data_IF_758081453395
#
_entry.id   IF_758081453395
#
_cell.length_a   1.000
_cell.length_b   1.000
_cell.length_c   1.000
_cell.angle_alpha   90.00
_cell.angle_beta   90.00
_cell.angle_gamma   90.00
#
_symmetry.space_group_name_H-M   'P 1'
#
loop_
_entity.id
_entity.type
_entity.pdbx_description
1 polymer ?
#
# COMPACT_ATOMS: atom_id res chain seq x y z
N UNK A 1 24.70 -32.06 38.17
CA UNK A 1 24.46 -31.06 39.37
C UNK A 1 25.30 -29.84 38.51
N UNK A 2 24.24 -28.60 37.97
CA UNK A 2 23.39 -28.02 38.72
C UNK A 2 22.36 -26.97 37.63
N UNK A 3 21.38 -27.34 38.23
CA UNK A 3 19.87 -26.87 37.97
C UNK A 3 20.51 -24.84 37.80
N UNK A 4 19.88 -24.54 36.09
CA UNK A 4 19.49 -23.01 36.12
C UNK A 4 18.24 -23.25 35.55
N UNK A 5 17.07 -23.10 36.46
CA UNK A 5 15.82 -22.50 35.81
C UNK A 5 15.76 -20.85 35.59
N UNK A 6 15.35 -21.10 34.09
CA UNK A 6 14.97 -20.03 33.66
C UNK A 6 13.44 -19.64 33.81
N UNK A 7 13.50 -18.56 35.13
CA UNK A 7 12.21 -18.24 35.04
C UNK A 7 12.50 -16.93 34.10
N UNK A 8 11.55 -16.53 33.42
CA UNK A 8 11.32 -15.42 32.71
C UNK A 8 9.99 -14.89 31.77
N UNK A 9 9.06 -15.70 31.93
CA UNK A 9 7.97 -15.62 31.48
C UNK A 9 6.85 -14.90 32.00
N UNK A 10 6.92 -13.97 33.25
CA UNK A 10 5.53 -12.98 33.68
C UNK A 10 5.18 -11.81 33.07
N UNK A 11 5.91 -11.05 32.03
CA UNK A 11 5.65 -9.68 31.83
C UNK A 11 4.61 -9.71 30.36
N UNK A 12 5.19 -10.94 29.69
CA UNK A 12 3.97 -11.00 28.48
C UNK A 12 2.80 -11.31 28.92
N UNK A 13 2.44 -12.33 29.66
CA UNK A 13 1.32 -12.69 29.98
C UNK A 13 0.36 -11.82 30.95
N UNK A 14 1.07 -10.85 31.68
CA UNK A 14 0.09 -9.71 32.11
C UNK A 14 -0.24 -8.94 31.03
N UNK A 15 0.62 -8.38 30.05
CA UNK A 15 0.36 -7.10 28.91
C UNK A 15 -0.85 -7.69 27.76
N UNK A 16 -0.92 -9.04 27.75
CA UNK A 16 -1.94 -9.55 26.83
C UNK A 16 -3.17 -9.65 27.32
N UNK A 17 -3.08 -10.07 28.94
CA UNK A 17 -4.29 -10.23 29.35
C UNK A 17 -5.22 -8.54 29.54
N UNK A 18 -4.34 -7.69 29.98
CA UNK A 18 -4.54 -6.24 29.82
C UNK A 18 -5.23 -5.89 28.77
N UNK A 19 -4.64 -6.09 27.44
CA UNK A 19 -5.29 -5.64 26.28
C UNK A 19 -5.95 -6.26 25.61
N UNK A 20 -6.73 -7.23 26.24
CA UNK A 20 -7.69 -8.07 26.19
C UNK A 20 -9.33 -7.64 26.76
N UNK A 21 -8.58 -7.40 27.95
CA UNK A 21 -9.79 -6.57 28.70
C UNK A 21 -9.77 -5.02 28.45
N UNK A 22 -9.06 -4.34 27.95
CA UNK A 22 -9.07 -3.21 27.40
C UNK A 22 -10.34 -3.32 25.76
N UNK A 23 -10.01 -4.09 25.12
CA UNK A 23 -10.96 -4.48 24.02
C UNK A 23 -12.02 -4.76 24.16
N UNK A 24 -12.05 -5.47 25.27
CA UNK A 24 -13.44 -5.76 25.71
C UNK A 24 -14.64 -5.22 26.45
N UNK A 25 -13.89 -4.10 27.16
CA UNK A 25 -14.59 -2.44 27.41
C UNK A 25 -14.88 -1.82 26.47
N UNK A 26 -13.99 -1.90 25.31
CA UNK A 26 -14.37 -1.17 24.23
C UNK A 26 -15.46 -1.38 23.68
N UNK A 27 -15.69 -2.72 23.62
CA UNK A 27 -16.31 -3.55 22.81
C UNK A 27 -17.79 -2.93 23.44
N UNK A 28 -17.82 -3.51 24.66
CA UNK A 28 -19.28 -3.31 25.41
C UNK A 28 -19.31 -2.06 25.51
N UNK A 29 -18.53 -0.61 25.72
CA UNK A 29 -19.31 0.16 25.03
C UNK A 29 -19.82 1.12 24.29
N UNK A 30 -18.86 0.46 23.31
CA UNK A 30 -19.58 0.56 21.57
C UNK A 30 -20.81 0.04 21.42
N UNK A 31 -21.08 -1.33 21.23
CA UNK A 31 -22.43 -2.05 21.98
C UNK A 31 -23.49 -1.45 22.48
N UNK A 32 -23.21 -1.19 23.70
CA UNK A 32 -24.21 -0.21 24.85
C UNK A 32 -24.84 1.79 23.90
N UNK A 33 -23.54 2.09 23.36
CA UNK A 33 -23.52 2.95 22.31
C UNK A 33 -24.91 2.70 20.78
N UNK A 34 -24.71 1.47 20.61
CA UNK A 34 -25.43 1.80 19.61
C UNK A 34 -26.48 0.80 20.04
N UNK A 35 -26.85 0.41 21.43
CA UNK A 35 -28.15 -0.17 22.02
C UNK A 35 -29.17 1.35 22.27
N UNK A 36 -28.41 2.39 22.83
CA UNK A 36 -28.82 3.48 22.89
C UNK A 36 -29.66 4.33 21.37
N UNK A 37 -28.58 3.59 20.60
CA UNK A 37 -28.90 4.20 19.16
C UNK A 37 -30.34 3.62 18.66
N UNK A 38 -29.98 2.47 19.01
CA UNK A 38 -31.24 1.52 18.15
C UNK A 38 -32.41 1.87 17.51
N UNK A 39 -32.98 1.88 16.84
CA UNK A 39 -34.10 2.01 16.13
C UNK A 39 -34.13 4.15 16.14
N UNK A 40 -33.53 4.70 16.11
CA UNK A 40 -33.53 6.38 15.67
C UNK A 40 -33.76 6.44 14.46
N UNK A 41 -33.97 6.87 13.69
CA UNK A 41 -33.78 7.23 12.55
C UNK A 41 -32.49 8.09 12.21
N UNK A 42 -31.62 8.13 10.96
CA UNK A 42 -30.63 8.40 11.43
C UNK A 42 -30.16 9.85 11.01
N UNK A 43 -31.21 10.98 10.79
CA UNK A 43 -31.21 11.87 10.90
C UNK A 43 -31.15 12.73 12.12
N UNK A 44 -31.63 11.94 13.42
CA UNK A 44 -31.46 12.01 14.59
C UNK A 44 -30.06 11.85 15.15
N UNK A 45 -29.39 11.08 14.65
CA UNK A 45 -28.45 10.14 14.92
C UNK A 45 -27.18 11.51 15.23
N UNK A 46 -26.97 12.28 14.31
CA UNK A 46 -26.19 13.62 14.26
C UNK A 46 -24.25 12.28 13.83
N UNK A 47 -23.58 12.95 14.64
CA UNK A 47 -22.19 12.31 14.72
C UNK A 47 -22.37 10.77 15.37
N UNK A 48 -23.03 10.84 16.51
CA UNK A 48 -23.55 9.33 16.53
C UNK A 48 -23.80 8.05 15.47
N UNK A 49 -23.99 8.61 14.15
CA UNK A 49 -24.25 7.66 13.12
C UNK A 49 -23.14 6.84 12.71
N UNK A 50 -21.40 8.29 13.23
CA UNK A 50 -20.19 7.57 12.78
C UNK A 50 -19.74 6.66 13.88
N UNK A 51 -20.07 6.21 15.01
CA UNK A 51 -20.03 5.29 15.72
C UNK A 51 -18.98 4.01 15.25
N UNK A 52 -19.63 3.16 14.15
CA UNK A 52 -19.38 1.65 13.61
C UNK A 52 -17.92 2.15 12.99
N UNK A 53 -17.98 3.65 12.50
CA UNK A 53 -16.50 3.95 11.95
C UNK A 53 -15.67 4.16 12.80
N UNK A 54 -15.73 4.68 14.36
CA UNK A 54 -15.13 5.40 15.06
C UNK A 54 -14.38 4.08 15.82
N UNK A 55 -15.37 2.73 15.69
CA UNK A 55 -14.97 1.98 16.41
C UNK A 55 -13.90 0.61 15.85
N UNK A 56 -14.36 0.74 14.17
CA UNK A 56 -13.50 0.58 13.55
C UNK A 56 -12.01 0.81 13.63
N UNK A 57 -11.99 2.42 13.49
CA UNK A 57 -10.74 2.78 14.05
C UNK A 57 -9.87 2.83 15.05
N UNK A 58 -10.69 2.66 15.96
CA UNK A 58 -10.04 2.56 17.43
C UNK A 58 -9.78 1.12 17.72
N UNK A 59 -9.79 0.23 17.10
CA UNK A 59 -9.79 -1.12 17.42
C UNK A 59 -8.56 -1.84 16.42
N UNK A 60 -8.79 -1.04 15.47
CA UNK A 60 -7.77 -1.16 14.43
C UNK A 60 -5.86 -0.35 15.12
N UNK A 61 -6.41 0.63 15.48
CA UNK A 61 -5.12 1.17 15.95
C UNK A 61 -5.00 0.65 17.40
N UNK A 62 -5.66 0.37 18.11
CA UNK A 62 -4.79 -0.84 19.56
C UNK A 62 -4.53 -1.96 18.78
N UNK A 63 -4.71 -2.77 17.33
CA UNK A 63 -3.73 -4.06 16.67
C UNK A 63 -4.91 -4.55 16.82
N UNK A 64 -6.36 -4.67 16.97
CA UNK A 64 -7.14 -5.94 16.70
C UNK A 64 -7.19 -6.13 14.98
N UNK A 65 -6.95 -7.28 14.71
CA UNK A 65 -6.98 -8.26 13.76
C UNK A 65 -8.30 -7.06 12.63
N UNK A 66 -7.21 -7.02 11.40
CA UNK A 66 -8.92 -5.98 10.53
C UNK A 66 -10.27 -6.77 10.35
N UNK A 67 -10.00 -7.50 10.15
CA UNK A 67 -11.16 -8.91 10.04
C UNK A 67 -11.96 -8.66 11.00
N UNK A 68 -11.54 -8.68 12.57
CA UNK A 68 -12.58 -8.81 13.57
C UNK A 68 -13.09 -7.46 13.74
N UNK A 69 -11.84 -6.26 13.54
CA UNK A 69 -12.56 -4.95 13.67
C UNK A 69 -13.87 -4.70 12.64
N UNK A 70 -13.79 -4.75 11.27
CA UNK A 70 -14.47 -4.99 10.37
C UNK A 70 -15.81 -5.41 11.14
N UNK A 71 -15.62 -6.95 11.26
CA UNK A 71 -17.00 -7.49 11.66
C UNK A 71 -17.84 -6.96 13.03
N UNK A 72 -16.82 -6.59 13.78
CA UNK A 72 -17.39 -5.83 15.24
C UNK A 72 -17.93 -4.41 14.44
N UNK A 73 -17.72 -3.70 13.86
CA UNK A 73 -18.52 -2.24 13.36
C UNK A 73 -19.31 -2.69 12.52
N UNK A 74 -19.55 -3.68 11.68
CA UNK A 74 -20.55 -4.08 11.16
C UNK A 74 -21.69 -4.67 11.99
N UNK A 75 -21.76 -5.07 13.02
CA UNK A 75 -22.09 -5.96 14.31
C UNK A 75 -22.99 -4.68 15.15
N UNK A 76 -22.33 -3.50 15.80
CA UNK A 76 -22.22 -2.49 16.02
C UNK A 76 -23.49 -1.60 14.87
N UNK A 77 -22.99 -1.09 13.38
CA UNK A 77 -23.86 -0.80 12.46
C UNK A 77 -25.06 -1.68 12.33
N UNK A 78 -25.46 -3.25 12.70
CA UNK A 78 -26.63 -3.63 12.41
C UNK A 78 -27.62 -3.47 13.74
N UNK A 79 -26.98 -3.68 15.10
CA UNK A 79 -27.51 -3.09 16.19
C UNK A 79 -28.13 -1.88 16.15
N UNK A 80 -27.53 -0.89 15.54
CA UNK A 80 -28.10 0.86 15.77
C UNK A 80 -28.96 1.01 14.84
N UNK A 81 -28.76 0.50 13.65
CA UNK A 81 -29.93 0.65 12.09
C UNK A 81 -30.94 -0.46 12.22
N UNK A 82 -31.25 -1.09 13.55
CA UNK A 82 -32.30 -2.56 13.34
C UNK A 82 -32.06 -3.14 12.00
N UNK A 83 -31.24 -3.48 11.79
CA UNK A 83 -31.39 -4.40 10.09
C UNK A 83 -31.15 -5.79 10.42
N UNK A 84 -32.05 -6.65 9.93
CA UNK A 84 -32.42 -7.95 10.17
C UNK A 84 -31.03 -8.48 9.41
N UNK A 85 -30.42 -9.86 9.51
CA UNK A 85 -29.87 -10.83 8.80
C UNK A 85 -30.23 -10.83 7.47
N UNK A 86 -31.71 -11.20 7.11
CA UNK A 86 -31.69 -10.93 5.44
C UNK A 86 -31.34 -10.19 5.07
N UNK A 87 -31.84 -8.57 5.53
CA UNK A 87 -31.78 -7.16 5.21
C UNK A 87 -29.90 -6.87 4.81
N UNK A 88 -29.06 -7.39 5.95
CA UNK A 88 -27.61 -7.22 5.89
C UNK A 88 -27.31 -7.64 4.35
N UNK A 89 -27.72 -9.33 3.94
CA UNK A 89 -27.18 -9.88 3.36
C UNK A 89 -27.50 -9.26 1.36
N UNK A 90 -28.72 -8.60 1.85
CA UNK A 90 -29.15 -7.62 0.79
C UNK A 90 -28.37 -6.37 0.64
N UNK A 91 -27.96 -5.91 1.64
CA UNK A 91 -26.99 -4.98 2.16
C UNK A 91 -25.50 -4.97 1.34
N UNK A 92 -25.19 -6.36 1.70
CA UNK A 92 -23.60 -6.35 1.70
C UNK A 92 -23.55 -6.84 0.13
N UNK A 93 -24.73 -7.16 -0.86
CA UNK A 93 -25.05 -7.76 -1.90
C UNK A 93 -24.81 -6.04 -2.91
N UNK A 94 -25.53 -5.42 -2.14
CA UNK A 94 -25.64 -4.19 -2.85
C UNK A 94 -24.47 -3.50 -3.00
N UNK A 95 -23.96 -3.08 -1.48
CA UNK A 95 -22.56 -2.34 -1.31
C UNK A 95 -21.26 -2.89 -1.93
N UNK A 96 -21.25 -4.40 -2.43
CA UNK A 96 -20.19 -4.96 -3.26
C UNK A 96 -20.74 -4.71 -4.51
N UNK A 97 -22.19 -3.67 -5.27
CA UNK A 97 -22.14 -3.17 -6.37
C UNK A 97 -20.84 -2.58 -7.07
N UNK A 98 -21.49 -2.00 -8.38
CA UNK A 98 -20.09 -1.53 -9.77
C UNK A 98 -19.03 -0.79 -8.76
N UNK A 99 -19.60 -0.22 -8.02
CA UNK A 99 -18.12 0.63 -7.35
C UNK A 99 -17.38 -0.29 -6.62
N UNK A 100 -17.80 -0.53 -6.04
CA UNK A 100 -16.75 -1.23 -4.84
C UNK A 100 -16.18 -2.61 -5.61
N UNK A 101 -16.78 -3.11 -6.47
CA UNK A 101 -16.11 -4.10 -7.72
C UNK A 101 -15.32 -3.42 -8.41
N UNK A 102 -15.21 -2.39 -8.69
CA UNK A 102 -14.55 -1.88 -10.27
C UNK A 102 -12.88 -1.31 -9.01
N UNK A 103 -13.46 -0.77 -7.86
CA UNK A 103 -11.86 -0.36 -7.34
C UNK A 103 -11.75 -1.35 -6.64
N UNK A 104 -12.07 -2.46 -6.16
CA UNK A 104 -11.31 -4.17 -5.77
C UNK A 104 -10.84 -5.22 -6.90
N UNK A 105 -11.43 -4.74 -8.23
CA UNK A 105 -10.73 -5.31 -9.42
C UNK A 105 -9.30 -4.25 -9.79
N UNK A 106 -9.55 -2.76 -9.95
CA UNK A 106 -8.44 -2.21 -9.97
C UNK A 106 -7.38 -2.00 -9.32
N UNK A 107 -7.32 -2.60 -7.39
CA UNK A 107 -6.15 -2.69 -6.27
C UNK A 107 -5.87 -4.05 -7.01
N UNK A 108 -6.79 -5.41 -7.04
CA UNK A 108 -6.04 -6.55 -7.31
C UNK A 108 -5.54 -6.68 -8.48
N UNK A 109 -5.81 -5.90 -9.93
CA UNK A 109 -4.60 -5.95 -10.86
C UNK A 109 -3.70 -5.03 -10.55
N UNK A 110 -3.71 -3.93 -9.77
CA UNK A 110 -2.77 -3.20 -9.69
C UNK A 110 -1.20 -4.47 -8.91
N UNK A 111 -1.83 -5.44 -8.05
CA UNK A 111 -0.95 -6.13 -7.56
C UNK A 111 -0.77 -7.06 -8.01
N UNK A 112 -1.34 -7.69 -9.77
CA UNK A 112 -1.02 -8.15 -10.61
C UNK A 112 -0.20 -8.13 -11.36
N UNK A 113 -0.18 -6.60 -11.86
CA UNK A 113 0.90 -5.73 -13.16
C UNK A 113 2.18 -5.67 -11.57
N UNK A 114 2.22 -5.71 -10.41
CA UNK A 114 2.93 -5.23 -9.41
C UNK A 114 3.87 -6.91 -9.96
N UNK A 115 3.46 -8.34 -9.52
CA UNK A 115 4.00 -9.34 -10.08
C UNK A 115 4.61 -9.58 -11.14
N UNK A 116 4.02 -9.16 -12.22
CA UNK A 116 4.60 -9.15 -13.61
C UNK A 116 5.59 -8.33 -13.69
N UNK A 117 5.54 -6.99 -13.02
CA UNK A 117 6.45 -6.49 -13.32
C UNK A 117 7.96 -6.82 -12.50
N UNK A 118 7.83 -7.49 -11.60
CA UNK A 118 8.94 -8.57 -10.38
C UNK A 118 9.32 -9.38 -11.45
N UNK A 119 8.40 -10.06 -12.19
CA UNK A 119 9.04 -11.75 -12.88
C UNK A 119 9.67 -11.11 -14.10
N UNK A 120 9.34 -9.78 -14.45
CA UNK A 120 10.45 -9.31 -15.71
C UNK A 120 11.34 -9.18 -15.20
N UNK A 121 11.45 -8.82 -13.82
CA UNK A 121 12.37 -7.78 -12.95
C UNK A 121 12.85 -5.89 -14.46
N UNK A 122 11.19 -5.68 -14.15
CA UNK A 122 11.33 -4.25 -14.90
C UNK A 122 11.51 -3.19 -13.91
N UNK A 123 10.58 -3.45 -12.69
CA UNK A 123 10.40 -2.79 -11.42
C UNK A 123 11.93 -2.56 -10.66
N UNK A 124 12.78 -3.64 -10.51
CA UNK A 124 14.10 -3.88 -10.42
C UNK A 124 15.06 -2.57 -11.28
N UNK A 125 14.86 -3.08 -12.54
CA UNK A 125 15.63 -2.08 -13.55
C UNK A 125 15.13 -0.30 -13.45
N UNK A 126 13.85 -0.21 -13.25
CA UNK A 126 13.35 1.07 -12.79
C UNK A 126 14.07 2.36 -11.72
N UNK A 127 14.26 1.02 -10.50
CA UNK A 127 14.94 1.09 -9.51
C UNK A 127 16.32 1.74 -9.50
N UNK A 128 17.13 0.76 -10.35
CA UNK A 128 18.51 0.97 -10.65
C UNK A 128 18.98 2.31 -11.35
N UNK A 129 17.78 2.61 -12.32
CA UNK A 129 17.47 3.59 -13.39
C UNK A 129 17.43 5.07 -12.36
N UNK A 130 16.85 5.04 -11.77
CA UNK A 130 16.45 6.40 -11.02
C UNK A 130 17.56 6.78 -10.00
N UNK A 131 17.90 5.68 -8.79
CA UNK A 131 19.27 5.05 -8.10
C UNK A 131 20.49 5.69 -9.15
N UNK A 132 20.95 5.26 -10.10
CA UNK A 132 22.22 5.63 -11.05
C UNK A 132 22.23 7.04 -11.27
N UNK A 133 21.08 7.35 -11.65
CA UNK A 133 20.95 8.93 -12.18
C UNK A 133 21.23 9.64 -11.07
N UNK A 134 20.58 10.15 -10.09
CA UNK A 134 20.49 10.39 -9.04
C UNK A 134 21.77 10.95 -8.14
N UNK A 135 22.55 9.50 -8.17
CA UNK A 135 23.99 9.48 -8.35
C UNK A 135 23.73 8.73 -6.44
N UNK A 136 25.07 8.27 -6.14
CA UNK A 136 25.27 6.93 -4.82
C UNK A 136 26.33 7.96 -3.72
N UNK A 137 26.78 9.58 -4.34
CA UNK A 137 27.99 10.04 -3.74
C UNK A 137 27.68 10.48 -2.10
N UNK A 138 26.18 10.32 -1.48
CA UNK A 138 25.86 11.48 -0.37
C UNK A 138 25.03 10.83 -0.15
N UNK A 139 24.49 10.76 1.36
CA UNK A 139 23.52 10.37 2.19
C UNK A 139 22.33 11.10 1.56
N UNK A 140 22.54 12.37 1.37
CA UNK A 140 21.28 13.60 0.44
C UNK A 140 20.92 12.31 -0.63
N UNK A 141 21.84 12.34 -1.56
CA UNK A 141 21.47 11.86 -2.75
C UNK A 141 20.72 10.67 -2.88
N UNK A 142 21.06 9.61 -2.13
CA UNK A 142 20.65 8.25 -1.84
C UNK A 142 19.11 8.39 -1.31
N UNK A 143 19.06 9.22 -0.10
CA UNK A 143 17.67 10.13 0.19
C UNK A 143 16.91 10.07 -0.91
N UNK A 144 17.38 11.01 -1.84
CA UNK A 144 16.17 11.24 -2.75
C UNK A 144 16.49 10.50 -3.78
N UNK A 145 17.24 9.10 -3.53
CA UNK A 145 16.94 8.13 -4.89
C UNK A 145 15.87 7.46 -4.01
N UNK A 146 16.21 7.07 -2.91
CA UNK A 146 15.06 6.25 -2.27
C UNK A 146 13.84 7.01 -2.33
N UNK A 147 13.33 8.47 -2.20
CA UNK A 147 12.06 8.90 -2.39
C UNK A 147 11.54 8.88 -3.65
N UNK A 148 12.49 9.13 -4.96
CA UNK A 148 12.00 9.07 -6.00
C UNK A 148 12.02 7.71 -6.65
N UNK A 149 12.45 7.18 -6.04
CA UNK A 149 12.18 5.59 -6.27
C UNK A 149 10.47 4.90 -5.48
N UNK A 150 10.54 5.42 -4.67
CA UNK A 150 9.14 4.71 -4.00
C UNK A 150 7.93 5.55 -4.25
N UNK A 151 7.81 7.14 -4.79
CA UNK A 151 6.89 7.84 -4.99
C UNK A 151 6.80 7.06 -7.17
N UNK A 152 7.90 6.97 -7.67
CA UNK A 152 7.53 5.86 -9.16
C UNK A 152 6.98 4.21 -8.90
N UNK A 153 7.81 3.54 -8.00
CA UNK A 153 7.21 2.41 -7.79
C UNK A 153 5.88 2.07 -7.12
N UNK A 154 5.60 2.79 -6.20
CA UNK A 154 4.27 2.91 -5.10
C UNK A 154 3.47 3.51 -6.09
N UNK A 155 3.66 4.43 -6.90
CA UNK A 155 2.94 5.14 -7.40
C UNK A 155 1.91 4.29 -8.88
N UNK A 156 2.98 3.48 -9.76
CA UNK A 156 2.92 2.94 -10.94
C UNK A 156 2.25 1.18 -10.50
N UNK A 157 2.48 0.85 -8.85
CA UNK A 157 1.89 -0.47 -9.01
C UNK A 157 0.58 -0.87 -8.17
N UNK A 158 0.53 1.23 -7.33
CA UNK A 158 -0.87 1.03 -6.75
C UNK A 158 -1.04 0.12 -5.31
N UNK A 159 0.43 0.47 -4.72
CA UNK A 159 0.20 -0.95 -3.34
C UNK A 159 1.58 -0.25 -3.14
N UNK A 160 2.40 -0.17 -1.63
CA UNK A 160 3.27 -0.05 -0.80
C UNK A 160 3.69 -0.85 -0.65
N UNK A 161 3.50 -2.47 -0.13
CA UNK A 161 3.83 -3.45 0.47
C UNK A 161 4.38 -4.01 -1.07
N UNK A 162 4.05 -4.24 -2.34
CA UNK A 162 4.75 -4.75 -3.36
C UNK A 162 5.94 -3.73 -3.86
N UNK A 163 5.68 -2.73 -3.75
CA UNK A 163 6.78 -1.30 -4.13
C UNK A 163 8.07 -1.33 -3.27
N UNK A 164 7.42 -1.41 -1.71
CA UNK A 164 8.78 -1.35 -1.06
C UNK A 164 9.83 -2.77 -1.35
N UNK A 165 9.13 -3.93 -1.40
CA UNK A 165 9.34 -5.00 -1.17
C UNK A 165 10.60 -4.90 -2.26
N UNK A 166 10.36 -5.01 -3.61
CA UNK A 166 11.25 -4.43 -4.54
C UNK A 166 12.21 -3.64 -4.88
N UNK A 167 11.96 -2.46 -4.04
CA UNK A 167 13.10 -1.11 -3.63
C UNK A 167 13.86 -1.23 -2.53
N UNK A 168 13.62 -2.18 -1.22
CA UNK A 168 14.58 -2.53 -0.48
C UNK A 168 15.84 -3.73 -0.86
N UNK A 169 15.12 -4.63 -1.64
CA UNK A 169 15.88 -5.18 -2.51
C UNK A 169 17.68 -4.79 -3.14
N UNK A 170 17.40 -3.72 -3.89
CA UNK A 170 18.18 -2.45 -4.42
C UNK A 170 18.91 -1.58 -3.46
N UNK A 171 17.91 -0.72 -2.57
CA UNK A 171 18.22 0.19 -1.94
C UNK A 171 19.06 -0.14 -0.70
N UNK A 172 19.01 -0.85 0.07
CA UNK A 172 19.62 -2.00 1.52
C UNK A 172 21.00 -1.40 0.88
N UNK A 173 21.95 -2.53 0.00
CA UNK A 173 23.72 -2.11 -0.44
C UNK A 173 23.57 -0.73 -0.07
N UNK A 174 22.92 -0.35 -1.36
CA UNK A 174 23.50 1.53 -1.35
C UNK A 174 23.15 2.44 -0.32
N UNK A 175 22.26 2.24 0.78
CA UNK A 175 22.11 2.84 2.21
C UNK A 175 22.92 2.36 3.23
N UNK A 176 23.18 1.05 3.12
CA UNK A 176 24.67 0.40 4.06
C UNK A 176 26.16 1.49 3.72
N UNK A 177 26.08 1.29 2.32
CA UNK A 177 27.11 2.60 1.96
C UNK A 177 27.41 3.44 2.52
N UNK A 178 26.35 3.95 2.54
CA UNK A 178 26.31 5.63 2.76
C UNK A 178 25.82 5.58 4.44
N UNK A 179 26.36 4.85 5.15
CA UNK A 179 25.38 4.96 6.70
C UNK A 179 24.30 5.38 6.91
N UNK A 180 23.38 5.08 5.73
CA UNK A 180 22.04 5.62 6.79
C UNK A 180 21.17 4.46 7.36
N UNK A 181 20.27 4.54 8.48
CA UNK A 181 20.36 3.68 9.24
C UNK A 181 18.98 2.65 8.54
N UNK A 182 18.37 1.86 9.15
CA UNK A 182 17.21 1.27 9.08
C UNK A 182 15.68 1.94 8.76
N UNK A 183 15.55 2.33 10.33
CA UNK A 183 14.79 3.32 10.27
C UNK A 183 14.61 4.42 9.53
N UNK A 184 15.78 4.74 8.98
CA UNK A 184 15.99 6.21 8.26
C UNK A 184 14.74 5.95 6.90
N UNK A 185 15.57 4.96 6.45
CA UNK A 185 15.11 4.13 4.95
C UNK A 185 13.75 4.12 5.12
N UNK A 186 13.43 2.78 6.40
CA UNK A 186 11.89 3.24 6.28
C UNK A 186 11.12 4.18 6.08
N UNK A 187 11.87 5.26 7.04
CA UNK A 187 10.81 6.41 7.02
C UNK A 187 10.37 7.04 6.09
N UNK A 188 11.07 6.99 5.14
CA UNK A 188 11.39 7.85 3.68
C UNK A 188 10.77 6.81 3.01
N UNK A 189 10.84 5.94 3.10
CA UNK A 189 9.78 4.47 2.06
C UNK A 189 8.45 4.80 1.89
N UNK A 190 8.26 4.61 3.69
CA UNK A 190 6.54 4.57 3.78
C UNK A 190 5.88 6.37 3.68
N UNK A 191 6.41 7.46 3.47
CA UNK A 191 6.66 8.57 3.24
C UNK A 191 6.46 8.89 1.99
N UNK A 192 7.17 8.34 1.25
CA UNK A 192 7.47 8.80 -0.45
C UNK A 192 6.55 7.64 -1.28
N UNK A 193 6.40 6.29 -0.44
CA UNK A 193 5.47 5.35 -0.94
C UNK A 193 3.83 5.93 -0.59
N UNK A 194 3.81 6.55 0.01
CA UNK A 194 2.44 6.96 0.08
C UNK A 194 2.36 8.51 -0.84
N UNK A 195 2.99 9.26 -0.87
CA UNK A 195 2.70 10.27 -2.09
C UNK A 195 2.32 9.53 -3.04
N UNK A 196 3.46 8.63 -3.64
CA UNK A 196 3.42 8.01 -4.84
C UNK A 196 2.00 7.04 -5.24
N UNK A 197 1.49 6.54 -3.97
CA UNK A 197 -0.04 6.44 -4.04
C UNK A 197 -1.05 7.68 -3.89
N UNK A 198 -0.40 8.66 -3.90
CA UNK A 198 -1.64 9.81 -3.79
C UNK A 198 -1.32 10.25 -5.16
N UNK A 199 -0.07 10.54 -5.81
CA UNK A 199 -0.05 11.06 -6.85
C UNK A 199 -0.06 9.51 -8.70
N UNK A 200 -0.23 8.53 -8.20
CA UNK A 200 0.01 7.73 -9.05
C UNK A 200 -1.40 7.82 -9.43
N UNK A 201 -2.10 8.19 -10.94
CA UNK A 201 -3.61 7.96 -11.55
C UNK A 201 -4.24 6.65 -11.86
N UNK A 202 -3.54 5.60 -11.63
CA UNK A 202 -4.48 4.11 -11.04
C UNK A 202 -4.03 3.61 -9.78
N UNK A 203 -3.99 4.17 -8.74
CA UNK A 203 -3.85 3.81 -7.34
C UNK A 203 -4.96 3.93 -6.84
N UNK A 204 -5.11 2.67 -5.96
CA UNK A 204 -7.16 2.51 -5.70
C UNK A 204 -7.16 3.76 -4.86
N UNK A 205 -6.70 4.39 -4.28
CA UNK A 205 -6.68 6.12 -3.37
C UNK A 205 -7.25 7.26 -4.52
N UNK A 206 -6.47 6.86 -5.49
CA UNK A 206 -6.53 8.19 -6.44
C UNK A 206 -8.12 8.29 -7.18
N UNK A 207 -8.00 6.76 -7.90
CA UNK A 207 -9.19 6.15 -8.48
C UNK A 207 -10.27 6.44 -7.36
N UNK A 208 -10.48 6.20 -6.06
CA UNK A 208 -11.47 6.03 -5.08
C UNK A 208 -12.06 7.74 -5.44
N UNK A 209 -11.27 8.65 -4.91
CA UNK A 209 -11.12 9.70 -4.72
C UNK A 209 -11.89 10.54 -6.11
N UNK A 210 -11.63 10.23 -7.08
CA UNK A 210 -11.90 10.74 -8.50
C UNK A 210 -13.46 10.50 -8.74
N UNK A 211 -13.86 9.11 -8.50
CA UNK A 211 -15.12 8.42 -8.52
C UNK A 211 -16.21 8.90 -7.73
N UNK A 212 -15.58 9.26 -6.14
CA UNK A 212 -16.61 9.62 -5.60
C UNK A 212 -16.73 11.25 -5.47
N UNK A 213 -15.79 11.76 -5.95
CA UNK A 213 -15.74 13.65 -6.01
C UNK A 213 -16.64 14.18 -7.11
N UNK A 214 -16.30 12.79 -8.34
CA UNK A 214 -17.01 13.23 -9.62
C UNK A 214 -15.95 14.74 -10.41
N UNK A 215 -14.31 14.51 -9.93
CA UNK A 215 -13.43 14.82 -10.52
C UNK A 215 -12.09 14.56 -11.66
N UNK A 216 -12.02 15.39 -12.29
CA UNK A 216 -11.03 15.24 -13.35
C UNK A 216 -9.72 14.53 -12.57
N UNK A 217 -9.09 13.68 -13.45
CA UNK A 217 -7.49 13.61 -12.78
C UNK A 217 -6.31 14.79 -12.41
N UNK A 218 -6.39 15.75 -13.33
CA UNK A 218 -5.39 16.92 -13.24
C UNK A 218 -6.32 17.85 -12.39
N UNK A 219 -7.59 18.01 -12.44
CA UNK A 219 -7.96 18.45 -10.98
C UNK A 219 -7.74 18.10 -9.71
N UNK A 220 -7.57 16.96 -9.60
CA UNK A 220 -7.07 15.99 -8.14
C UNK A 220 -5.75 16.65 -8.13
N UNK A 221 -5.48 16.09 -9.20
CA UNK A 221 -3.65 16.66 -8.75
C UNK A 221 -3.41 17.48 -8.37
N UNK A 222 -3.98 18.58 -8.84
CA UNK A 222 -3.04 20.16 -8.93
C UNK A 222 -3.71 20.46 -7.27
N UNK A 223 -5.16 20.31 -6.99
CA UNK A 223 -5.87 20.41 -5.61
C UNK A 223 -5.55 19.88 -4.68
N UNK A 224 -5.47 18.60 -4.77
CA UNK A 224 -5.27 17.52 -3.39
C UNK A 224 -4.58 16.56 -3.60
N UNK A 225 -3.91 16.02 -4.78
CA UNK A 225 -2.62 15.24 -4.93
C UNK A 225 -1.14 16.18 -4.75
N UNK A 226 -1.16 16.82 -5.36
CA UNK A 226 0.23 17.72 -5.22
C UNK A 226 0.45 18.53 -3.69
N UNK A 227 -0.73 19.28 -3.04
CA UNK A 227 -0.58 19.77 -2.05
C UNK A 227 -0.46 18.81 -0.76
N UNK A 228 -1.02 17.48 -0.81
CA UNK A 228 -0.80 16.38 0.01
C UNK A 228 0.53 15.75 0.14
N UNK A 229 0.53 15.83 -1.13
CA UNK A 229 2.33 14.96 -1.42
C UNK A 229 3.39 15.97 -0.93
N UNK A 230 3.14 17.40 -0.82
CA UNK A 230 4.58 18.22 -0.78
C UNK A 230 4.52 18.11 0.95
N UNK A 231 3.02 18.99 1.76
CA UNK A 231 3.30 18.30 3.35
C UNK A 231 3.98 16.81 4.03
N UNK A 232 3.46 15.81 2.76
CA UNK A 232 3.89 14.43 3.42
C UNK A 232 5.55 14.32 3.54
N UNK A 233 5.76 14.75 1.60
CA UNK A 233 7.41 14.99 1.48
C UNK A 233 8.12 15.45 2.73
N UNK A 234 8.04 16.86 2.72
CA UNK A 234 8.27 17.80 3.80
C UNK A 234 8.45 16.85 5.72
N UNK A 235 7.28 17.00 6.08
CA UNK A 235 6.83 15.66 7.37
C UNK A 235 8.12 14.87 6.97
N UNK A 236 7.84 14.06 6.42
CA UNK A 236 8.66 12.44 6.03
C UNK A 236 10.15 12.96 6.55
N UNK A 237 10.61 13.84 5.44
CA UNK A 237 11.60 14.42 5.17
C UNK A 237 12.57 14.58 6.41
N UNK A 238 11.94 15.97 7.20
CA UNK A 238 12.14 15.98 8.37
C UNK A 238 12.56 15.40 9.77
N UNK A 239 11.40 14.22 9.44
CA UNK A 239 11.27 13.28 10.24
C UNK A 239 12.74 12.20 10.16
N UNK A 240 12.81 11.90 8.87
CA UNK A 240 13.93 10.58 8.52
C UNK A 240 15.28 11.77 8.74
N UNK A 241 15.50 13.05 8.75
CA UNK A 241 16.54 13.29 9.44
C UNK A 241 16.58 13.63 10.89
N UNK A 242 15.87 13.71 11.36
CA UNK A 242 15.72 13.22 12.66
C UNK A 242 15.65 11.79 13.27
N UNK A 243 15.71 11.06 12.73
CA UNK A 243 15.37 9.40 12.81
C UNK A 243 17.21 9.23 13.16
N UNK A 244 17.64 9.97 11.51
CA UNK A 244 18.94 9.19 11.34
C UNK A 244 20.00 9.75 12.25
N UNK A 245 19.94 10.85 12.90
CA UNK A 245 20.81 11.46 14.01
C UNK A 245 20.44 10.79 15.72
N UNK A 246 19.13 10.33 15.50
CA UNK A 246 18.83 9.41 16.77
C UNK A 246 18.96 8.09 16.94
N UNK A 247 19.51 7.43 15.18
CA UNK A 247 19.91 6.01 15.28
C UNK A 247 21.44 6.26 14.70
N UNK A 248 21.89 6.73 14.28
CA UNK A 248 23.39 7.08 14.11
C UNK A 248 23.96 6.81 14.58
N UNK A 249 25.22 5.65 14.34
CA UNK A 249 26.00 4.46 15.49
C UNK A 249 25.15 3.50 16.62
N UNK A 250 24.36 3.76 16.52
CA UNK A 250 22.88 2.76 17.51
C UNK A 250 22.54 1.59 16.32
N UNK A 251 22.14 2.21 15.41
CA UNK A 251 21.67 1.05 14.63
C UNK A 251 22.40 1.19 12.90
N UNK A 252 22.52 -0.28 12.49
CA UNK A 252 23.44 -0.58 11.24
C UNK A 252 22.73 -1.69 10.53
N UNK A 253 22.67 -2.06 8.84
CA UNK A 253 22.38 -3.22 8.29
C UNK A 253 23.89 -4.01 9.02
N UNK A 254 23.27 -5.30 9.02
CA UNK A 254 24.36 -6.37 8.98
C UNK A 254 24.85 -6.51 7.55
N UNK A 255 25.96 -6.59 7.98
CA UNK A 255 27.09 -6.76 6.25
C UNK A 255 26.61 -7.59 5.26
N UNK A 256 26.00 -9.02 5.97
CA UNK A 256 25.74 -9.96 5.06
C UNK A 256 24.48 -10.13 4.46
N UNK A 257 23.95 -8.98 4.91
CA UNK A 257 22.74 -8.66 3.73
C UNK A 257 22.55 -7.49 2.60
N UNK A 258 24.08 -6.94 3.03
CA UNK A 258 24.83 -6.64 1.48
C UNK A 258 25.15 -7.30 0.30
N UNK A 259 25.77 -8.06 0.78
CA UNK A 259 26.27 -9.40 -0.46
C UNK A 259 24.80 -10.31 -0.64
N UNK A 260 24.16 -9.90 -0.76
CA UNK A 260 23.21 -10.32 -2.50
C UNK A 260 23.66 -10.57 -3.05
N UNK A 261 24.00 -11.96 -3.53
CA UNK A 261 25.20 -11.85 -5.27
C UNK A 261 24.20 -11.27 -6.36
N UNK A 262 24.62 -10.19 -6.88
CA UNK A 262 23.68 -9.74 -8.01
C UNK A 262 24.04 -10.65 -9.02
N UNK A 263 22.53 -11.20 -9.03
CA UNK A 263 22.04 -12.31 -10.04
C UNK A 263 23.34 -11.82 -11.47
N UNK A 264 24.35 -12.74 -11.79
CA UNK A 264 24.98 -12.59 -13.53
C UNK A 264 23.95 -13.41 -14.14
N UNK A 265 23.57 -12.24 -14.69
CA UNK A 265 23.21 -11.90 -16.05
C UNK A 265 23.35 -11.88 -17.23
N UNK A 266 23.10 -12.68 -18.36
CA UNK A 266 23.32 -12.72 -19.55
C UNK A 266 23.60 -11.12 -20.19
N UNK A 267 23.96 -10.74 -20.75
CA UNK A 267 23.65 -9.26 -21.64
C UNK A 267 22.67 -9.54 -22.23
N UNK A 268 22.26 -10.66 -22.72
CA UNK A 268 20.75 -10.79 -23.42
C UNK A 268 19.10 -10.65 -22.32
N UNK A 269 19.96 -11.30 -21.20
CA UNK A 269 18.42 -11.16 -20.06
C UNK A 269 18.81 -9.39 -19.65
N UNK A 270 19.89 -8.68 -19.27
CA UNK A 270 19.93 -7.56 -19.05
C UNK A 270 18.80 -6.60 -19.88
N UNK A 271 19.03 -6.87 -21.12
CA UNK A 271 18.80 -6.12 -22.28
C UNK A 271 17.03 -6.30 -22.12
N UNK A 272 16.67 -7.63 -21.91
CA UNK A 272 15.37 -7.65 -22.03
C UNK A 272 14.57 -7.28 -20.82
N UNK A 273 15.27 -7.04 -19.55
CA UNK A 273 14.81 -6.59 -18.42
C UNK A 273 14.45 -4.55 -18.27
N UNK A 274 15.74 -4.10 -18.89
CA UNK A 274 16.03 -3.05 -19.43
C UNK A 274 14.45 -2.38 -20.68
N UNK A 275 14.14 -3.27 -21.49
CA UNK A 275 13.07 -3.13 -22.66
C UNK A 275 12.17 -3.77 -21.59
N UNK A 276 11.74 -4.47 -20.84
CA UNK A 276 10.66 -4.72 -20.02
C UNK A 276 9.93 -3.43 -19.36
N UNK A 277 11.17 -2.74 -18.52
CA UNK A 277 10.74 -1.67 -17.60
C UNK A 277 10.50 -0.30 -18.60
N UNK A 278 11.28 -0.19 -20.01
CA UNK A 278 10.68 0.95 -20.62
C UNK A 278 9.71 0.51 -21.10
N UNK A 279 8.99 -0.53 -21.37
CA UNK A 279 7.74 -0.64 -21.73
C UNK A 279 6.59 -0.30 -20.87
N UNK A 280 7.13 -0.59 -19.28
CA UNK A 280 6.26 -0.87 -18.29
C UNK A 280 5.69 0.62 -18.44
N UNK A 281 6.81 1.80 -18.07
CA UNK A 281 6.52 3.21 -17.83
C UNK A 281 6.21 3.66 -19.01
N UNK A 282 6.47 3.34 -19.99
CA UNK A 282 5.84 4.12 -21.59
C UNK A 282 4.41 3.44 -21.63
N UNK A 283 4.01 2.66 -21.31
CA UNK A 283 2.43 2.29 -21.16
C UNK A 283 1.91 2.80 -20.45
N UNK A 284 2.45 2.85 -19.30
CA UNK A 284 1.74 3.94 -18.03
C UNK A 284 1.26 5.20 -18.15
N UNK A 285 2.41 5.87 -18.96
CA UNK A 285 2.83 7.30 -19.16
C UNK A 285 1.55 7.39 -20.64
N UNK A 286 2.05 6.75 -21.25
CA UNK A 286 0.74 6.80 -22.43
C UNK A 286 -0.72 6.91 -22.14
N UNK A 287 -0.95 5.41 -21.73
CA UNK A 287 -2.12 5.40 -21.16
C UNK A 287 -2.79 6.48 -20.47
N UNK A 288 -2.37 6.97 -19.27
CA UNK A 288 -2.25 8.10 -18.56
C UNK A 288 -2.96 9.27 -19.52
N UNK A 289 -1.75 9.96 -20.55
CA UNK A 289 -2.30 10.73 -21.52
C UNK A 289 -3.61 10.79 -22.45
N UNK A 290 -3.34 9.22 -22.64
CA UNK A 290 -4.96 9.23 -23.58
C UNK A 290 -6.01 9.20 -22.74
N UNK A 291 -5.92 8.35 -21.39
CA UNK A 291 -7.08 8.96 -20.43
C UNK A 291 -7.53 9.90 -19.77
N UNK A 292 -6.63 11.05 -19.89
CA UNK A 292 -7.04 12.45 -19.59
C UNK A 292 -7.60 13.25 -21.48
N UNK A 293 -6.88 12.66 -22.02
CA UNK A 293 -7.20 13.34 -23.32
C UNK A 293 -8.88 12.86 -23.69
N UNK A 294 -9.02 11.65 -23.97
CA UNK A 294 -10.46 11.03 -23.70
C UNK A 294 -11.30 11.19 -22.59
N UNK A 295 -11.11 11.86 -21.53
CA UNK A 295 -11.65 12.21 -20.49
C UNK A 295 -12.34 10.54 -19.75
N UNK A 296 -11.40 9.68 -19.67
CA UNK A 296 -11.72 8.50 -19.60
C UNK A 296 -12.54 8.38 -17.82
N UNK A 297 -13.48 7.46 -18.02
CA UNK A 297 -14.07 7.23 -16.09
C UNK A 297 -12.80 6.32 -15.52
N UNK A 298 -13.07 6.08 -14.24
CA UNK A 298 -11.83 5.55 -13.69
C UNK A 298 -11.79 4.00 -14.31
N UNK A 299 -13.44 3.17 -14.59
CA UNK A 299 -13.34 2.05 -14.87
C UNK A 299 -11.89 1.88 -16.06
N UNK A 300 -11.61 2.81 -16.82
CA UNK A 300 -10.63 2.72 -17.52
C UNK A 300 -9.26 2.19 -17.38
N UNK A 301 -9.10 2.51 -15.77
CA UNK A 301 -7.88 1.80 -14.92
C UNK A 301 -8.00 0.42 -15.58
N UNK A 302 -8.39 -0.68 -15.12
CA UNK A 302 -8.81 -1.82 -15.48
C UNK A 302 -7.85 -2.32 -16.50
N UNK A 303 -8.67 -1.86 -17.89
CA UNK A 303 -7.94 -2.05 -19.45
C UNK A 303 -6.40 -1.22 -19.17
N UNK A 304 -5.99 -0.09 -18.97
CA UNK A 304 -4.54 0.10 -18.44
C UNK A 304 -3.89 -0.87 -17.61
N UNK A 305 -4.17 -1.29 -16.21
CA UNK A 305 -3.81 -2.46 -15.82
C UNK A 305 -3.11 -3.91 -16.70
N UNK A 306 -4.35 -3.84 -17.14
CA UNK A 306 -4.36 -5.06 -18.19
C UNK A 306 -3.51 -5.27 -18.78
N UNK A 307 -3.45 -4.13 -19.86
CA UNK A 307 -2.18 -3.74 -21.14
C UNK A 307 -0.93 -3.09 -20.69
N UNK A 308 -0.78 -2.72 -18.99
CA UNK A 308 0.90 -2.52 -18.68
C UNK A 308 1.17 -4.07 -18.23
N UNK A 309 0.17 -4.36 -17.73
CA UNK A 309 0.56 -6.09 -17.45
C UNK A 309 1.47 -7.48 -18.63
N UNK A 310 0.48 -6.51 -19.58
CA UNK A 310 0.49 -7.45 -21.19
C UNK A 310 1.92 -7.30 -21.68
N UNK A 311 2.27 -6.05 -22.03
CA UNK A 311 3.40 -5.04 -22.72
C UNK A 311 4.28 -5.35 -22.29
N UNK A 312 4.66 -5.32 -20.50
CA UNK A 312 5.47 -5.91 -19.82
C UNK A 312 5.92 -6.66 -19.67
N UNK A 313 5.20 -7.64 -19.59
CA UNK A 313 5.65 -9.74 -19.61
C UNK A 313 6.11 -9.60 -20.93
N UNK A 314 5.37 -9.27 -22.35
CA UNK A 314 5.64 -9.18 -23.60
C UNK A 314 7.15 -9.30 -24.17
N UNK A 315 7.25 -8.14 -23.49
CA UNK A 315 8.61 -7.51 -23.62
C UNK A 315 9.90 -8.05 -22.85
N UNK A 316 9.10 -8.69 -21.56
CA UNK A 316 10.05 -8.77 -20.62
C UNK A 316 10.40 -10.76 -21.11
N UNK A 317 9.80 -10.83 -22.10
CA UNK A 317 9.63 -12.74 -22.55
C UNK A 317 9.09 -13.92 -21.90
N UNK A 318 8.54 -13.09 -21.12
CA UNK A 318 7.14 -13.94 -21.08
C UNK A 318 5.89 -14.18 -21.70
N UNK A 319 5.57 -16.12 -21.63
CA UNK A 319 4.57 -16.41 -22.11
C UNK A 319 3.49 -15.76 -21.90
N UNK A 320 2.11 -15.49 -22.93
CA UNK A 320 0.66 -15.11 -22.36
C UNK A 320 0.49 -15.98 -21.08
N UNK A 321 0.67 -17.27 -21.02
CA UNK A 321 0.29 -18.45 -19.88
C UNK A 321 0.82 -17.95 -18.73
N UNK A 322 2.25 -17.88 -18.54
CA UNK A 322 3.04 -16.88 -17.61
C UNK A 322 2.44 -15.49 -17.11
N UNK A 323 1.82 -14.48 -18.13
CA UNK A 323 1.36 -13.53 -17.57
C UNK A 323 0.29 -13.43 -16.87
N UNK A 324 -0.87 -14.13 -17.25
CA UNK A 324 -1.80 -14.88 -16.39
C UNK A 324 -1.72 -15.38 -15.31
N UNK A 325 -0.59 -15.88 -15.25
CA UNK A 325 -0.39 -16.72 -14.30
C UNK A 325 0.63 -15.78 -12.90
N UNK A 326 1.06 -14.90 -13.44
CA UNK A 326 1.83 -13.41 -12.77
C UNK A 326 0.40 -12.83 -12.10
N UNK A 327 -0.33 -12.07 -12.79
CA UNK A 327 -1.51 -11.37 -12.77
C UNK A 327 -2.41 -12.80 -11.74
N UNK A 328 -3.06 -13.56 -12.00
CA UNK A 328 -3.47 -14.14 -10.70
C UNK A 328 -3.18 -14.44 -9.47
N UNK A 329 -1.32 -14.69 -9.55
CA UNK A 329 -0.92 -14.62 -8.46
C UNK A 329 -0.67 -13.60 -7.62
N UNK A 330 -0.77 -12.39 -8.34
CA UNK A 330 -0.28 -10.92 -7.71
C UNK A 330 -2.13 -10.55 -6.88
N UNK A 331 -2.98 -10.77 -7.72
CA UNK A 331 -4.58 -10.37 -7.60
C UNK A 331 -4.90 -11.16 -6.34
N UNK A 332 -3.97 -12.83 -6.60
CA UNK A 332 -4.59 -13.85 -5.14
C UNK A 332 -4.19 -12.84 -3.94
N UNK A 333 -2.98 -12.38 -3.59
CA UNK A 333 -2.43 -11.74 -2.80
C UNK A 333 -3.19 -10.51 -1.92
N UNK A 334 -4.09 -9.73 -2.88
CA UNK A 334 -5.60 -9.14 -1.92
C UNK A 334 -6.77 -9.09 -2.25
N UNK A 335 -7.02 -10.50 -2.36
CA UNK A 335 -7.89 -11.20 -2.56
C UNK A 335 -9.06 -10.55 -1.06
N UNK A 336 -8.33 -10.91 -0.16
CA UNK A 336 -8.88 -11.01 1.35
C UNK A 336 -9.40 -9.41 1.38
N UNK A 337 -8.77 -8.16 0.62
CA UNK A 337 -9.15 -6.88 1.00
C UNK A 337 -10.76 -6.89 -0.06
N UNK A 338 -11.16 -7.44 -1.21
CA UNK A 338 -12.11 -7.29 -1.38
C UNK A 338 -13.39 -7.91 -0.76
N UNK A 339 -13.03 -9.02 0.30
CA UNK A 339 -14.05 -9.12 0.73
C UNK A 339 -14.18 -8.31 2.21
N UNK A 340 -13.17 -7.69 2.64
CA UNK A 340 -13.18 -6.73 3.94
C UNK A 340 -14.00 -5.77 3.40
#
# INVERSE_FOLDING_TARGET
>A
MSDSTLTGNAPVRQNITRKNVIIGLLLLLFVLIALWCHGRPGSELGLLGFTPLVALAILSLIGVDIVLAVISSIIIAMIMTSTGLPEMGTMLAKSTGSFIATVGLIIMLGAGVGEVATRTGAAVELVKFVVHRIGLSSQTRVKFGIVASSILICGSLGTMAGGNAIIVAVIIPVAAAVRLTPPTVAALMMTAGSVGLFTGPFTPSTVTILSLGGLSYPDYLLYVGLPMSAVTLLAGWVMAGRIQKMTEGKLRYDVDLAEKPQEDLSAAQQRRRKLSALAFAATIIVMAIVGVVIKAGFSFAIIVMLLVALMTGLVGGLRPTQILQALYHGCGRLVWMFIL
#
